data_IF_225670219182
#
_entry.id   IF_225670219182
#
_cell.length_a   1.000
_cell.length_b   1.000
_cell.length_c   1.000
_cell.angle_alpha   90.00
_cell.angle_beta   90.00
_cell.angle_gamma   90.00
#
_symmetry.space_group_name_H-M   'P 1'
#
loop_
_entity.id
_entity.type
_entity.pdbx_description
1 polymer ?
#
# COMPACT_ATOMS: atom_id res chain seq x y z
N UNK A 1 -7.94 13.03 0.74
CA UNK A 1 -6.43 13.30 1.32
C UNK A 1 -6.32 14.39 2.30
N UNK A 2 -6.16 13.88 3.71
CA UNK A 2 -6.12 14.88 4.71
C UNK A 2 -4.07 15.42 4.93
N UNK A 3 -3.53 14.31 4.83
CA UNK A 3 -2.02 14.30 4.63
C UNK A 3 -1.32 13.81 3.95
N UNK A 4 -0.09 13.81 3.68
CA UNK A 4 0.71 13.04 3.20
C UNK A 4 2.54 13.50 3.66
N UNK A 5 2.97 12.34 4.48
CA UNK A 5 4.14 12.38 4.84
C UNK A 5 5.51 11.05 4.06
N UNK A 6 6.58 12.54 3.69
CA UNK A 6 7.27 11.78 2.78
C UNK A 6 8.19 11.19 3.98
N UNK A 7 8.99 9.93 3.77
CA UNK A 7 9.55 9.36 4.23
C UNK A 7 11.27 8.53 3.39
N UNK A 8 12.57 8.61 3.62
CA UNK A 8 13.71 8.36 2.92
C UNK A 8 14.30 7.06 3.09
N UNK A 9 13.76 6.09 3.80
CA UNK A 9 14.07 4.82 4.07
C UNK A 9 13.22 3.89 3.14
N UNK A 10 13.91 2.82 2.97
CA UNK A 10 13.56 1.56 1.57
C UNK A 10 12.26 1.11 1.93
N UNK A 11 11.80 1.33 3.34
CA UNK A 11 10.27 0.66 3.19
C UNK A 11 9.54 2.10 4.43
N UNK A 12 8.53 1.69 4.50
CA UNK A 12 7.63 3.04 5.21
C UNK A 12 7.40 2.45 6.54
N UNK A 13 8.30 1.39 7.22
CA UNK A 13 8.16 0.63 8.88
C UNK A 13 7.99 1.78 9.47
N UNK A 14 9.49 2.33 9.64
CA UNK A 14 9.47 3.38 10.60
C UNK A 14 8.79 4.63 10.72
N UNK A 15 7.63 5.08 9.89
CA UNK A 15 6.86 5.81 9.84
C UNK A 15 5.17 5.18 10.20
N UNK A 16 5.55 3.76 9.60
CA UNK A 16 3.95 3.14 10.09
C UNK A 16 4.22 2.76 11.84
N UNK A 17 5.53 2.37 12.06
CA UNK A 17 5.37 2.24 14.01
C UNK A 17 5.29 3.47 14.57
N UNK A 18 5.88 4.56 14.10
CA UNK A 18 5.92 6.08 14.52
C UNK A 18 3.88 7.04 14.61
N UNK A 19 3.15 6.34 13.28
CA UNK A 19 1.66 6.56 13.34
C UNK A 19 0.87 5.53 13.83
N UNK A 20 1.36 4.29 14.48
CA UNK A 20 0.34 3.24 14.71
C UNK A 20 -0.91 3.05 14.10
N UNK A 21 -1.31 2.93 12.41
CA UNK A 21 -2.79 3.56 12.08
C UNK A 21 -3.32 2.17 12.36
N UNK A 22 -4.69 2.59 12.79
CA UNK A 22 -5.41 1.68 12.93
C UNK A 22 -6.20 0.32 11.52
N UNK A 23 -6.05 0.92 10.43
CA UNK A 23 -5.74 0.48 9.30
C UNK A 23 -4.65 0.98 8.46
N UNK A 24 -3.97 -0.28 7.97
CA UNK A 24 -3.01 -0.22 7.04
C UNK A 24 -3.98 -0.93 5.45
N UNK A 25 -3.70 -0.22 4.67
CA UNK A 25 -4.53 -0.82 3.18
C UNK A 25 -2.97 -0.84 2.06
N UNK A 26 -3.04 -2.01 1.70
CA UNK A 26 -2.38 -1.88 0.40
C UNK A 26 -3.32 -2.41 -1.03
N UNK A 27 -2.53 -3.06 -2.21
CA UNK A 27 -3.13 -3.36 -3.11
C UNK A 27 -3.14 -4.75 -3.07
N UNK A 28 -4.39 -5.74 -3.57
CA UNK A 28 -5.01 -6.83 -3.31
C UNK A 28 -3.57 -8.22 -4.14
N UNK A 29 -3.19 -7.25 -4.78
CA UNK A 29 -1.53 -8.15 -5.76
C UNK A 29 -1.17 -8.26 -4.61
N UNK A 30 -1.08 -8.06 -3.50
CA UNK A 30 0.19 -8.52 -1.83
C UNK A 30 -0.21 -9.64 -1.82
N UNK A 31 0.86 -10.34 -1.15
CA UNK A 31 0.19 -11.45 -0.12
C UNK A 31 0.15 -10.42 1.17
N UNK A 32 -0.53 -11.02 2.13
CA UNK A 32 -0.81 -10.63 3.54
C UNK A 32 0.92 -10.39 3.94
N UNK A 33 1.76 -11.31 4.35
CA UNK A 33 2.83 -11.71 4.42
C UNK A 33 3.94 -10.92 4.40
N UNK A 34 3.92 -10.20 2.90
CA UNK A 34 4.44 -9.18 1.68
C UNK A 34 4.27 -7.89 2.07
N UNK A 35 3.51 -7.37 3.22
CA UNK A 35 2.81 -6.08 3.45
C UNK A 35 3.77 -5.70 4.19
N UNK A 36 4.67 -4.61 3.88
CA UNK A 36 5.61 -4.16 5.26
C UNK A 36 4.77 -3.75 6.09
N UNK A 37 4.81 -3.81 7.80
CA UNK A 37 4.27 -3.13 9.25
C UNK A 37 2.95 -4.02 9.25
N UNK A 38 2.60 -5.24 8.77
CA UNK A 38 1.33 -5.94 8.49
C UNK A 38 1.38 -6.23 10.09
N UNK A 39 2.30 -6.43 10.25
CA UNK A 39 2.41 -7.34 11.52
C UNK A 39 2.59 -6.79 12.71
N UNK A 40 2.82 -5.63 12.86
CA UNK A 40 3.48 -4.22 13.77
C UNK A 40 1.37 -3.64 13.86
N UNK A 41 1.52 -3.36 12.86
CA UNK A 41 -0.33 -3.12 12.87
C UNK A 41 -1.27 -4.07 13.63
N UNK A 42 -1.53 -5.24 13.45
CA UNK A 42 -2.03 -6.36 13.83
C UNK A 42 -1.82 -6.71 15.19
N UNK A 43 -0.17 -6.42 15.41
CA UNK A 43 -0.07 -6.96 17.18
C UNK A 43 -0.67 -5.66 17.71
N UNK A 44 -0.43 -4.26 17.57
CA UNK A 44 -1.31 -3.36 17.86
C UNK A 44 -3.06 -3.43 17.85
N UNK A 45 -3.47 -4.40 17.17
CA UNK A 45 -5.17 -4.56 17.32
C UNK A 45 -5.81 -3.87 15.88
N UNK A 46 -5.27 -2.87 15.17
CA UNK A 46 -5.09 -2.44 13.84
C UNK A 46 -5.45 -3.68 12.72
N UNK A 47 -5.82 -3.17 11.68
CA UNK A 47 -5.99 -4.35 10.87
C UNK A 47 -5.57 -3.99 8.87
N UNK A 48 -4.70 -5.31 8.34
CA UNK A 48 -4.49 -5.33 7.58
C UNK A 48 -5.45 -4.98 6.27
N UNK A 49 -5.62 -4.37 4.70
CA UNK A 49 -6.57 -4.47 3.97
C UNK A 49 -6.28 -4.40 2.86
N UNK A 50 -6.67 -5.66 2.08
CA UNK A 50 -6.08 -5.66 0.98
C UNK A 50 -7.53 -5.39 -0.45
N UNK A 51 -7.08 -4.00 -0.67
CA UNK A 51 -8.06 -3.39 -1.53
C UNK A 51 -7.64 -3.52 -2.81
N UNK A 52 -9.08 -4.53 -3.52
CA UNK A 52 -9.05 -4.66 -4.91
C UNK A 52 -8.71 -3.90 -5.78
N UNK A 53 -7.69 -3.94 -6.93
CA UNK A 53 -6.95 -2.82 -7.89
C UNK A 53 -8.58 -2.48 -9.12
N UNK A 54 -8.74 -1.83 -9.46
CA UNK A 54 -9.74 -1.65 -10.35
C UNK A 54 -9.40 -1.28 -11.77
N UNK A 55 -10.19 -2.70 -12.49
CA UNK A 55 -9.74 -2.78 -13.59
C UNK A 55 -9.56 -2.10 -14.72
N UNK A 56 -8.80 -1.76 -15.60
CA UNK A 56 -8.34 -0.65 -16.63
C UNK A 56 -7.87 0.80 -16.20
N UNK A 57 -7.31 0.40 -14.80
CA UNK A 57 -6.25 1.73 -14.25
C UNK A 57 -4.85 1.28 -14.01
N UNK A 58 -4.31 0.27 -15.36
CA UNK A 58 -3.47 0.19 -14.96
C UNK A 58 -2.13 0.96 -16.03
N UNK A 59 -0.74 1.40 -15.19
CA UNK A 59 0.42 2.11 -16.08
C UNK A 59 0.73 1.58 -17.28
N UNK A 60 0.63 0.06 -17.42
CA UNK A 60 0.89 -0.77 -18.29
C UNK A 60 0.17 -0.71 -19.38
N UNK A 61 -1.27 -0.39 -19.40
CA UNK A 61 -2.16 -0.48 -20.39
C UNK A 61 -2.27 1.26 -20.65
N UNK A 62 -1.71 2.24 -19.84
CA UNK A 62 -1.58 3.21 -20.19
C UNK A 62 -0.08 3.62 -21.21
N UNK A 63 0.97 2.68 -20.90
CA UNK A 63 2.00 2.72 -21.86
C UNK A 63 1.32 2.10 -23.19
N UNK A 64 0.80 0.90 -23.38
CA UNK A 64 0.41 0.11 -24.07
C UNK A 64 -0.85 1.21 -25.44
N UNK A 65 -1.69 2.23 -25.04
CA UNK A 65 -2.33 2.58 -25.45
C UNK A 65 -1.61 4.12 -25.99
N UNK A 66 -0.28 4.54 -25.55
CA UNK A 66 0.43 5.44 -25.85
C UNK A 66 0.91 5.10 -27.12
N UNK A 67 1.52 3.85 -27.15
CA UNK A 67 2.17 2.63 -27.94
C UNK A 67 1.80 2.40 -29.37
N UNK A 68 0.30 2.64 -29.39
CA UNK A 68 -0.71 2.19 -30.62
C UNK A 68 -0.55 0.75 -30.53
N UNK A 69 -1.17 -0.25 -29.26
CA UNK A 69 -1.55 -1.75 -29.49
C UNK A 69 -3.05 -1.23 -29.13
#
# INVERSE_FOLDING_TARGET
MDAVVAFEEDTPLEIIKALMPDVLIKGADYKPEDVVGADVVTAAGGRLVLADLAQGHSTTSTIGRIRGA
#
